data_IF_455813062747
#
_entry.id   IF_455813062747
#
_cell.length_a   1.000
_cell.length_b   1.000
_cell.length_c   1.000
_cell.angle_alpha   90.00
_cell.angle_beta   90.00
_cell.angle_gamma   90.00
#
_symmetry.space_group_name_H-M   'P 1'
#
loop_
_entity.id
_entity.type
_entity.pdbx_description
1 polymer ?
#
# COMPACT_ATOMS: atom_id res chain seq x y z
N UNK A 1 15.98 -1.95 8.94
CA UNK A 1 16.33 -3.54 8.54
C UNK A 1 15.22 -4.29 9.65
N UNK A 2 14.39 -5.27 9.86
CA UNK A 2 13.31 -5.69 10.51
C UNK A 2 14.26 -6.70 11.65
N UNK A 3 14.83 -6.67 11.99
CA UNK A 3 15.30 -7.98 13.28
C UNK A 3 14.54 -7.48 13.89
N UNK A 4 13.57 -6.72 14.93
CA UNK A 4 13.25 -6.99 16.08
C UNK A 4 11.82 -6.04 15.96
N UNK A 5 10.96 -5.61 17.33
CA UNK A 5 10.01 -4.59 16.69
C UNK A 5 10.37 -3.39 16.87
N UNK A 6 11.23 -2.98 17.39
CA UNK A 6 11.96 -1.20 17.99
C UNK A 6 12.49 -1.17 16.74
N UNK A 7 13.70 -2.26 15.67
CA UNK A 7 14.07 -1.68 14.31
C UNK A 7 12.91 -1.55 13.01
N UNK A 8 11.73 -2.06 13.14
CA UNK A 8 10.69 -2.09 12.79
C UNK A 8 10.05 -0.97 13.02
N UNK A 9 9.52 -0.38 14.08
CA UNK A 9 8.72 0.80 14.42
C UNK A 9 9.72 2.51 14.07
N UNK A 10 11.20 2.06 14.24
CA UNK A 10 12.09 3.17 13.78
C UNK A 10 11.91 3.43 12.37
N UNK A 11 11.81 2.16 11.54
CA UNK A 11 11.67 2.23 9.76
C UNK A 11 10.33 3.16 9.75
N UNK A 12 9.41 2.19 10.26
CA UNK A 12 8.25 2.91 10.07
C UNK A 12 7.87 4.37 10.29
N UNK A 13 8.78 4.79 11.38
CA UNK A 13 8.45 6.01 11.75
C UNK A 13 8.97 7.33 10.64
N UNK A 14 9.99 6.52 9.98
CA UNK A 14 10.56 7.08 8.86
C UNK A 14 9.71 7.36 7.46
N UNK A 15 8.32 6.62 8.01
CA UNK A 15 7.31 6.47 6.74
C UNK A 15 6.61 7.46 7.11
N UNK A 16 6.22 7.48 8.01
CA UNK A 16 5.01 8.76 8.41
C UNK A 16 4.98 9.94 7.61
N UNK A 17 6.31 10.75 7.15
CA UNK A 17 6.68 12.17 6.30
C UNK A 17 6.19 11.52 4.85
N UNK A 18 5.89 10.21 4.21
CA UNK A 18 5.55 9.71 3.10
C UNK A 18 4.03 10.06 2.97
N UNK A 19 2.98 10.00 4.00
CA UNK A 19 1.96 10.70 3.89
C UNK A 19 1.63 11.74 3.74
N UNK A 20 0.35 12.13 3.73
CA UNK A 20 -0.37 13.47 3.37
C UNK A 20 -0.14 14.12 5.06
N UNK A 21 -0.23 15.22 5.44
CA UNK A 21 -0.69 15.78 6.90
C UNK A 21 -1.86 15.04 7.48
N UNK A 22 -2.87 15.30 6.74
CA UNK A 22 -4.12 13.77 6.90
C UNK A 22 -4.19 12.70 6.77
N UNK A 23 -2.88 11.83 6.73
CA UNK A 23 -3.15 10.31 6.21
C UNK A 23 -3.45 10.19 5.38
N UNK A 24 -3.49 10.64 4.24
CA UNK A 24 -4.29 10.41 2.86
C UNK A 24 -5.70 10.77 2.91
N UNK A 25 -6.24 11.36 3.70
CA UNK A 25 -7.75 11.88 3.27
C UNK A 25 -7.88 13.25 3.11
N UNK A 26 -8.41 14.02 1.94
CA UNK A 26 -8.53 15.26 1.14
C UNK A 26 -10.29 15.39 1.39
N UNK A 27 -10.37 16.92 1.36
CA UNK A 27 -11.60 17.66 1.02
C UNK A 27 -11.60 18.47 -0.83
N UNK A 28 -12.67 17.40 -1.53
CA UNK A 28 -12.97 18.03 -3.08
C UNK A 28 -14.14 19.06 -2.60
N UNK A 29 -13.73 20.28 -2.85
CA UNK A 29 -14.49 21.85 -3.01
C UNK A 29 -15.45 21.36 -4.12
N UNK A 30 -17.04 21.81 -4.15
CA UNK A 30 -17.57 21.45 -5.14
C UNK A 30 -17.50 20.00 -5.86
N UNK A 31 -17.51 18.76 -5.12
CA UNK A 31 -17.26 17.39 -5.54
C UNK A 31 -18.51 17.18 -6.11
N UNK A 32 -19.86 17.78 -5.92
CA UNK A 32 -20.80 17.49 -7.14
C UNK A 32 -20.97 17.45 -8.35
N UNK A 33 -19.63 18.44 -8.56
CA UNK A 33 -19.40 18.69 -9.76
C UNK A 33 -18.62 17.25 -10.77
N UNK A 34 -18.43 16.79 -9.81
CA UNK A 34 -17.30 14.87 -10.52
C UNK A 34 -18.01 14.16 -10.09
N UNK A 35 -17.76 12.96 -10.86
CA UNK A 35 -18.92 11.38 -10.61
C UNK A 35 -17.65 10.97 -9.44
N UNK A 36 -17.44 11.14 -8.28
CA UNK A 36 -17.14 10.59 -6.90
C UNK A 36 -18.13 10.13 -6.28
N UNK A 37 -16.90 8.81 -5.44
CA UNK A 37 -18.02 8.34 -4.82
C UNK A 37 -18.98 8.60 -3.36
N UNK A 38 -19.68 7.73 -3.03
CA UNK A 38 -20.19 8.62 -1.97
C UNK A 38 -18.96 8.64 -0.68
N UNK A 39 -18.41 9.97 -0.43
CA UNK A 39 -17.48 10.36 0.64
C UNK A 39 -17.81 9.69 2.01
N UNK A 40 -17.01 9.25 2.75
CA UNK A 40 -16.72 9.39 4.23
C UNK A 40 -17.25 10.80 4.64
N UNK A 41 -17.25 10.21 6.22
CA UNK A 41 -17.73 11.35 7.28
C UNK A 41 -16.17 11.89 8.42
N UNK A 42 -15.46 12.25 7.82
CA UNK A 42 -14.22 13.06 8.37
C UNK A 42 -13.86 14.57 9.20
N UNK A 43 -13.25 14.16 10.36
CA UNK A 43 -13.01 15.49 11.02
C UNK A 43 -12.15 16.29 9.75
N UNK A 44 -12.72 17.49 9.87
CA UNK A 44 -12.05 18.74 8.69
C UNK A 44 -11.15 19.73 9.97
N UNK A 45 -11.87 19.54 11.00
CA UNK A 45 -11.07 21.16 11.82
C UNK A 45 -11.60 20.14 13.56
N UNK A 46 -11.18 20.71 14.12
CA UNK A 46 -11.65 20.55 16.05
C UNK A 46 -13.10 20.34 15.94
N UNK A 47 -14.26 20.82 15.40
CA UNK A 47 -14.97 21.13 15.81
C UNK A 47 -16.15 21.01 15.03
N UNK A 48 -15.43 20.32 13.80
CA UNK A 48 -16.37 19.94 12.35
C UNK A 48 -16.30 18.86 11.87
N UNK A 49 -17.10 17.86 11.19
CA UNK A 49 -16.95 16.91 10.59
C UNK A 49 -17.62 17.13 8.90
N UNK A 50 -17.02 16.45 8.18
CA UNK A 50 -17.82 16.81 6.60
C UNK A 50 -17.13 15.81 5.64
N UNK A 51 -17.71 16.12 4.59
CA UNK A 51 -17.10 14.89 3.73
C UNK A 51 -15.89 14.88 3.31
N UNK A 52 -15.29 13.69 2.85
CA UNK A 52 -13.58 13.49 3.01
C UNK A 52 -13.47 12.35 1.69
N UNK A 53 -12.31 12.51 1.13
CA UNK A 53 -12.33 10.75 0.70
C UNK A 53 -10.42 10.49 1.25
N UNK A 54 -10.34 9.28 0.51
CA UNK A 54 -9.12 8.39 1.13
C UNK A 54 -8.04 8.53 -0.18
N UNK A 55 -7.18 9.38 -0.43
CA UNK A 55 -6.28 8.71 -1.98
C UNK A 55 -5.55 7.41 -1.71
N UNK A 56 -5.79 7.06 -3.01
CA UNK A 56 -5.70 5.34 -2.75
C UNK A 56 -3.78 4.85 -2.55
N UNK A 57 -3.15 5.94 -2.89
CA UNK A 57 -1.79 5.95 -3.00
C UNK A 57 -1.37 6.00 -1.13
N UNK A 58 -1.78 6.68 -0.81
CA UNK A 58 -1.67 6.85 1.02
C UNK A 58 -2.21 5.80 1.92
N UNK A 59 -3.15 5.16 1.06
CA UNK A 59 -3.90 3.79 1.82
C UNK A 59 -2.93 3.21 1.76
N UNK A 60 -2.59 2.35 0.03
CA UNK A 60 -1.81 1.65 -0.13
C UNK A 60 -0.40 1.58 1.01
N UNK A 61 -0.12 2.75 0.89
CA UNK A 61 0.98 3.09 1.72
C UNK A 61 1.14 2.88 3.31
N UNK A 62 -0.19 3.21 3.83
CA UNK A 62 -0.84 2.89 5.23
C UNK A 62 -1.10 1.04 5.15
N UNK A 63 -1.75 0.46 4.19
CA UNK A 63 -1.44 -1.03 4.53
C UNK A 63 -0.08 -1.61 4.63
N UNK A 64 0.96 -1.14 3.71
CA UNK A 64 1.94 -2.13 3.37
C UNK A 64 2.71 -1.51 5.03
N UNK A 65 2.77 0.04 5.77
CA UNK A 65 3.18 -0.45 6.73
C UNK A 65 2.27 -1.23 8.15
N UNK A 66 1.19 -1.51 7.68
CA UNK A 66 0.70 -2.37 8.35
C UNK A 66 0.80 -3.91 8.44
N UNK A 67 0.94 -4.28 7.30
CA UNK A 67 1.85 -5.60 7.09
C UNK A 67 3.39 -5.72 7.63
N UNK A 68 4.10 -4.43 7.38
CA UNK A 68 5.36 -4.58 7.81
C UNK A 68 5.16 -4.94 9.46
N UNK A 69 4.55 -4.12 10.11
CA UNK A 69 4.09 -4.36 11.48
C UNK A 69 4.03 -5.69 12.11
N UNK A 70 2.89 -6.39 11.28
CA UNK A 70 2.03 -7.35 11.48
C UNK A 70 3.05 -8.67 11.18
N UNK A 71 3.77 -8.81 9.99
CA UNK A 71 5.20 -9.15 10.20
C UNK A 71 5.90 -9.66 11.01
N UNK A 72 6.48 -8.14 11.57
CA UNK A 72 7.23 -8.44 12.91
C UNK A 72 6.85 -8.95 13.85
N UNK A 73 5.33 -8.76 14.65
CA UNK A 73 4.87 -8.89 15.26
C UNK A 73 4.52 -10.93 15.08
N UNK A 74 4.35 -11.40 13.95
CA UNK A 74 4.65 -12.68 13.53
C UNK A 74 5.88 -13.83 14.14
N UNK A 75 6.83 -13.08 14.49
CA UNK A 75 8.29 -13.78 14.52
C UNK A 75 8.33 -13.30 16.05
N UNK A 76 7.74 -12.66 16.60
CA UNK A 76 7.86 -11.87 17.95
C UNK A 76 8.66 -12.87 18.90
N UNK A 77 10.08 -12.53 19.32
CA UNK A 77 10.80 -13.62 20.17
C UNK A 77 11.66 -14.39 19.67
N UNK A 78 11.60 -14.59 17.89
CA UNK A 78 12.62 -15.23 17.88
C UNK A 78 13.68 -14.25 16.95
N UNK A 79 14.83 -14.46 17.21
CA UNK A 79 15.49 -13.87 16.36
C UNK A 79 15.83 -14.50 14.88
N UNK A 80 15.56 -13.08 13.93
CA UNK A 80 15.42 -13.28 12.35
C UNK A 80 17.22 -13.42 12.05
N UNK A 81 17.62 -14.43 10.93
CA UNK A 81 18.48 -14.44 10.55
C UNK A 81 18.81 -13.08 10.04
N UNK A 82 19.97 -12.42 9.82
CA UNK A 82 20.59 -11.49 9.00
C UNK A 82 19.60 -11.72 7.31
N UNK A 83 20.18 -13.25 6.36
CA UNK A 83 19.48 -13.04 5.67
C UNK A 83 18.01 -12.21 5.33
N UNK A 84 17.14 -13.12 6.14
CA UNK A 84 15.80 -12.62 6.52
C UNK A 84 15.39 -11.51 6.88
N UNK A 85 15.66 -10.86 7.81
CA UNK A 85 15.59 -9.13 8.52
C UNK A 85 15.95 -8.16 7.24
N UNK A 86 16.87 -8.72 6.46
CA UNK A 86 17.77 -8.01 5.55
C UNK A 86 16.70 -8.08 4.36
N UNK A 87 16.54 -8.93 3.91
CA UNK A 87 15.58 -9.58 2.21
C UNK A 87 13.99 -8.86 2.92
N UNK A 88 13.68 -9.25 3.67
CA UNK A 88 12.47 -8.42 3.92
C UNK A 88 12.25 -7.00 4.13
N UNK A 89 12.97 -6.20 5.17
CA UNK A 89 13.06 -5.11 5.15
C UNK A 89 13.26 -4.39 3.27
N UNK A 90 14.29 -5.12 2.47
CA UNK A 90 14.32 -4.56 1.20
C UNK A 90 13.22 -4.57 0.48
N UNK A 91 12.79 -5.76 0.30
CA UNK A 91 10.89 -5.80 -0.39
C UNK A 91 10.41 -5.14 0.29
N UNK A 92 9.64 -4.84 1.46
CA UNK A 92 8.75 -3.69 1.71
C UNK A 92 9.15 -2.54 1.02
N UNK A 93 10.64 -2.04 1.79
CA UNK A 93 10.72 -0.49 1.04
C UNK A 93 11.07 -0.51 -1.24
N UNK A 94 10.93 -1.95 -1.25
CA UNK A 94 11.32 -1.67 -2.84
C UNK A 94 9.44 -1.92 -3.42
N UNK A 95 8.79 -2.69 -2.43
CA UNK A 95 7.19 -2.08 -2.99
C UNK A 95 7.16 -0.63 -2.44
N UNK A 96 6.98 -0.45 -1.58
CA UNK A 96 6.65 1.16 -0.90
C UNK A 96 7.30 2.20 -2.38
N UNK A 97 8.38 2.00 -3.32
CA UNK A 97 9.03 2.83 -4.33
C UNK A 97 8.35 2.75 -5.31
N UNK A 98 7.65 1.68 -5.65
CA UNK A 98 6.70 1.13 -6.36
C UNK A 98 5.50 2.13 -6.41
N UNK A 99 4.80 1.97 -5.17
CA UNK A 99 3.93 2.12 -5.16
C UNK A 99 3.61 4.20 -5.10
N UNK A 100 4.88 4.45 -4.69
CA UNK A 100 5.20 5.88 -4.85
C UNK A 100 5.43 6.29 -6.39
N UNK A 101 5.72 5.45 -6.91
CA UNK A 101 6.34 5.50 -8.90
C UNK A 101 5.18 5.83 -9.22
N UNK A 102 4.43 4.60 -9.30
CA UNK A 102 2.90 4.31 -9.42
C UNK A 102 1.98 5.12 -8.93
N UNK A 103 1.88 5.86 -8.59
CA UNK A 103 0.96 6.30 -7.24
C UNK A 103 -0.36 7.00 -7.54
N UNK A 104 -1.20 6.03 -7.60
CA UNK A 104 -2.62 6.09 -8.18
C UNK A 104 -3.04 7.03 -6.68
N UNK A 105 -3.90 7.98 -7.84
CA UNK A 105 -4.36 9.39 -7.51
C UNK A 105 -6.08 9.25 -7.17
N UNK A 106 -6.54 7.72 -7.09
CA UNK A 106 -8.05 7.30 -7.33
C UNK A 106 -8.53 7.82 -5.47
N UNK A 107 -9.64 8.65 -5.68
CA UNK A 107 -10.23 8.97 -4.75
C UNK A 107 -11.33 8.12 -4.21
N UNK A 108 -10.99 7.26 -2.76
CA UNK A 108 -11.49 6.42 -2.31
C UNK A 108 -12.90 6.97 -1.40
N UNK A 109 -14.16 6.31 -1.73
CA UNK A 109 -15.20 6.82 -0.54
C UNK A 109 -16.14 5.77 0.12
N UNK A 110 -16.75 5.73 0.57
CA UNK A 110 -17.93 4.83 1.05
C UNK A 110 -18.26 3.43 0.08
N UNK A 111 -18.30 2.19 0.08
CA UNK A 111 -18.38 1.34 -1.15
C UNK A 111 -19.13 0.16 0.63
N UNK A 112 -19.92 -0.73 -0.34
CA UNK A 112 -20.23 -1.80 0.38
C UNK A 112 -19.32 -2.93 0.75
N UNK A 113 -18.14 -2.86 0.22
CA UNK A 113 -17.31 -3.76 0.67
C UNK A 113 -16.00 -3.79 1.47
N UNK A 114 -16.09 -2.38 1.68
CA UNK A 114 -14.95 -2.02 2.76
C UNK A 114 -14.13 -0.66 2.36
N UNK A 115 -12.98 0.01 3.37
CA UNK A 115 -12.26 0.66 2.82
C UNK A 115 -11.40 0.42 1.71
N UNK A 116 -11.34 1.27 0.37
CA UNK A 116 -10.96 0.83 -0.64
C UNK A 116 -11.08 -0.15 -1.44
N UNK A 117 -11.74 -1.02 -0.34
CA UNK A 117 -12.56 -2.56 -1.75
C UNK A 117 -13.90 -1.55 -2.55
N UNK A 118 -13.89 -2.31 -3.66
CA UNK A 118 -15.22 -1.61 -4.26
C UNK A 118 -14.44 -0.36 -5.25
N UNK A 119 -13.75 0.48 -5.11
CA UNK A 119 -13.00 1.99 -5.27
C UNK A 119 -13.09 1.72 -7.19
N UNK A 120 -13.27 1.94 -7.89
CA UNK A 120 -12.76 1.82 -9.19
C UNK A 120 -11.69 2.93 -9.74
N UNK A 121 -10.52 1.90 -10.18
CA UNK A 121 -9.30 2.29 -10.44
C UNK A 121 -8.99 2.49 -11.98
N UNK A 122 -8.35 3.27 -12.49
CA UNK A 122 -7.47 3.21 -13.66
C UNK A 122 -6.00 2.43 -13.69
N UNK A 123 -6.31 1.46 -14.39
CA UNK A 123 -4.98 0.69 -14.05
C UNK A 123 -4.39 0.36 -15.82
N UNK A 124 -3.11 -0.64 -15.91
CA UNK A 124 -2.50 -1.07 -16.88
C UNK A 124 -3.47 -2.30 -17.61
N UNK A 125 -3.29 -2.76 -18.49
CA UNK A 125 -4.03 -3.93 -18.97
C UNK A 125 -2.62 -4.82 -19.00
N UNK A 126 -3.33 -5.44 -17.54
CA UNK A 126 -2.46 -6.38 -17.08
C UNK A 126 -2.46 -7.59 -17.93
N UNK A 127 -3.06 -8.06 -18.86
CA UNK A 127 -3.17 -9.42 -19.86
C UNK A 127 -2.07 -8.79 -20.97
N UNK A 128 -2.36 -8.24 -21.24
CA UNK A 128 -1.45 -7.27 -22.02
C UNK A 128 -0.20 -7.24 -21.56
N UNK A 129 0.05 -6.55 -20.64
CA UNK A 129 1.55 -6.55 -19.98
C UNK A 129 2.32 -7.95 -19.92
N UNK A 130 1.50 -9.23 -19.30
CA UNK A 130 1.71 -10.76 -19.12
C UNK A 130 1.65 -11.06 -20.03
N UNK A 131 1.28 -10.73 -21.63
CA UNK A 131 1.48 -11.61 -22.70
C UNK A 131 2.98 -10.86 -23.21
N UNK A 132 3.22 -9.50 -23.44
CA UNK A 132 4.14 -9.23 -23.65
C UNK A 132 5.46 -9.91 -22.54
N UNK A 133 5.50 -9.60 -21.50
CA UNK A 133 6.58 -10.30 -20.87
C UNK A 133 6.83 -11.76 -20.82
N UNK A 134 5.83 -12.19 -21.20
CA UNK A 134 5.60 -14.16 -21.35
C UNK A 134 6.74 -14.01 -23.03
N UNK A 135 6.29 -13.25 -23.86
CA UNK A 135 7.03 -13.43 -25.30
C UNK A 135 8.67 -13.35 -25.19
N UNK A 136 8.45 -12.24 -23.93
CA UNK A 136 10.22 -11.72 -23.98
C UNK A 136 10.55 -12.41 -22.83
N UNK A 137 9.84 -13.31 -22.23
CA UNK A 137 11.15 -14.33 -21.14
C UNK A 137 12.61 -14.87 -21.27
N UNK A 138 13.15 -14.45 -19.81
CA UNK A 138 14.79 -14.94 -20.73
C UNK A 138 14.65 -16.68 -20.18
N UNK A 139 15.28 -17.35 -19.43
CA UNK A 139 15.33 -18.61 -19.38
C UNK A 139 13.91 -18.86 -18.49
N UNK A 140 13.26 -20.02 -18.88
CA UNK A 140 11.89 -20.27 -18.52
C UNK A 140 12.13 -21.04 -17.30
N UNK A 141 11.77 -20.87 -16.17
CA UNK A 141 12.03 -21.52 -14.80
C UNK A 141 11.76 -23.09 -14.67
N UNK A 142 12.07 -24.11 -14.71
CA UNK A 142 11.68 -25.63 -14.52
C UNK A 142 10.85 -25.66 -13.01
N UNK A 143 10.14 -26.51 -13.30
CA UNK A 143 9.04 -26.75 -12.13
C UNK A 143 9.80 -27.49 -11.04
N UNK A 144 10.14 -26.16 -10.06
CA UNK A 144 10.93 -26.68 -9.10
C UNK A 144 10.03 -26.90 -7.90
N UNK A 145 9.46 -27.85 -7.48
CA UNK A 145 8.44 -27.77 -6.37
C UNK A 145 8.03 -26.87 -4.90
N UNK A 146 9.46 -26.68 -4.50
CA UNK A 146 9.95 -26.22 -3.42
C UNK A 146 9.81 -24.67 -2.84
N UNK A 147 10.34 -24.31 -4.05
CA UNK A 147 11.39 -22.91 -3.97
C UNK A 147 10.36 -22.04 -4.75
N UNK A 148 9.03 -21.83 -5.21
CA UNK A 148 7.90 -21.69 -6.30
C UNK A 148 6.77 -20.84 -5.72
N UNK A 149 7.71 -19.68 -4.40
CA UNK A 149 6.58 -18.44 -4.55
C UNK A 149 6.73 -17.26 -5.13
N UNK A 150 5.89 -16.92 -6.25
CA UNK A 150 5.86 -16.29 -7.35
C UNK A 150 6.40 -14.98 -6.91
#
# INVERSE_FOLDING_TARGET
>A
MFFNKTDTLRTLHNWIPLSSGSRGYVVVKDAHRYDLPNPYTIAIDRYKDGPGYMMTVFHQLHCLSYLAEHYQQGYDGIELTEKVAHHTAHCFNYIRQGLMCSADITLEGKTDEGPGEGSEHECVDYDALLEWANNHSAMKWRNVPDEATL
#
